data_IF_942188371615
#
_entry.id   IF_942188371615
#
_cell.length_a   1.000
_cell.length_b   1.000
_cell.length_c   1.000
_cell.angle_alpha   90.00
_cell.angle_beta   90.00
_cell.angle_gamma   90.00
#
_symmetry.space_group_name_H-M   'P 1'
#
loop_
_entity.id
_entity.type
_entity.pdbx_description
1 polymer ?
#
# COMPACT_ATOMS: atom_id res chain seq x y z
N UNK A 1 -13.35 -3.12 -30.52
CA UNK A 1 -14.20 -1.52 -31.02
C UNK A 1 -13.27 -1.02 -31.99
N UNK A 2 -14.45 -0.65 -32.94
CA UNK A 2 -13.66 0.35 -34.16
C UNK A 2 -12.90 1.77 -33.68
N UNK A 3 -12.00 2.13 -33.92
CA UNK A 3 -11.85 3.44 -33.24
C UNK A 3 -12.84 4.57 -34.10
N UNK A 4 -13.57 5.39 -33.44
CA UNK A 4 -14.25 6.86 -34.25
C UNK A 4 -13.51 7.94 -34.89
N UNK A 5 -12.11 7.87 -33.97
CA UNK A 5 -10.87 9.05 -33.92
C UNK A 5 -10.14 8.85 -35.25
N UNK A 6 -10.45 7.17 -35.94
CA UNK A 6 -9.30 7.16 -36.50
C UNK A 6 -9.70 8.05 -38.38
N UNK A 7 -11.21 7.91 -38.04
CA UNK A 7 -12.10 8.36 -39.23
C UNK A 7 -12.20 9.92 -39.74
N UNK A 8 -11.25 11.17 -38.86
CA UNK A 8 -11.12 12.44 -39.49
C UNK A 8 -9.96 12.64 -40.04
N UNK A 9 -9.16 12.26 -40.58
CA UNK A 9 -7.98 12.29 -41.23
C UNK A 9 -8.09 12.46 -42.86
N UNK A 10 -9.20 11.86 -43.63
CA UNK A 10 -9.48 11.78 -44.78
C UNK A 10 -10.08 13.18 -45.63
N UNK A 11 -10.56 14.45 -44.92
CA UNK A 11 -10.92 15.90 -45.38
C UNK A 11 -10.98 16.77 -44.86
N UNK A 12 -10.16 17.79 -44.39
CA UNK A 12 -10.07 18.72 -43.37
C UNK A 12 -10.86 19.78 -44.61
N UNK A 13 -11.94 20.35 -43.77
CA UNK A 13 -13.14 21.23 -43.58
C UNK A 13 -12.90 22.37 -42.59
N UNK A 14 -12.56 23.22 -43.11
CA UNK A 14 -12.41 24.91 -41.84
C UNK A 14 -13.63 25.22 -40.87
N UNK A 15 -13.09 24.69 -39.66
CA UNK A 15 -13.86 25.00 -38.33
C UNK A 15 -12.91 25.76 -37.38
N UNK A 16 -12.48 27.04 -38.22
CA UNK A 16 -10.75 27.70 -36.99
C UNK A 16 -11.35 28.30 -35.78
N UNK A 17 -12.62 27.98 -35.32
CA UNK A 17 -12.69 28.89 -33.74
C UNK A 17 -13.53 27.98 -32.55
N UNK A 18 -13.76 26.70 -32.98
CA UNK A 18 -14.68 25.54 -32.00
C UNK A 18 -13.56 24.67 -31.68
N UNK A 19 -12.15 24.97 -32.33
CA UNK A 19 -11.31 23.60 -32.70
C UNK A 19 -10.55 23.17 -31.06
N UNK A 20 -10.07 24.16 -30.47
CA UNK A 20 -9.77 23.56 -28.60
C UNK A 20 -10.73 22.33 -27.96
N UNK A 21 -11.44 23.30 -27.74
CA UNK A 21 -12.35 22.05 -26.88
C UNK A 21 -12.88 20.78 -27.46
N UNK A 22 -12.96 20.64 -29.32
CA UNK A 22 -13.11 19.87 -29.75
C UNK A 22 -12.00 19.02 -29.81
N UNK A 23 -10.68 19.33 -30.04
CA UNK A 23 -9.80 18.72 -29.91
C UNK A 23 -9.68 17.98 -28.51
N UNK A 24 -9.72 18.51 -27.42
CA UNK A 24 -9.82 18.66 -25.82
C UNK A 24 -10.77 17.11 -26.12
N UNK A 25 -12.08 16.89 -26.51
CA UNK A 25 -12.99 16.57 -26.56
C UNK A 25 -12.47 15.12 -27.60
N UNK A 26 -11.49 15.10 -28.34
CA UNK A 26 -11.67 13.97 -29.26
C UNK A 26 -10.33 13.85 -28.29
N UNK A 27 -9.32 14.11 -27.73
CA UNK A 27 -8.57 13.68 -27.38
C UNK A 27 -8.52 12.53 -25.95
N UNK A 28 -9.85 12.87 -25.32
CA UNK A 28 -10.44 12.02 -24.22
C UNK A 28 -11.18 11.06 -24.86
N UNK A 29 -11.74 11.49 -26.20
CA UNK A 29 -12.80 10.43 -26.82
C UNK A 29 -11.25 8.66 -26.99
N UNK A 30 -10.59 9.67 -27.41
CA UNK A 30 -9.41 8.52 -28.17
C UNK A 30 -8.77 7.67 -27.04
N UNK A 31 -8.38 8.30 -25.73
CA UNK A 31 -8.27 7.96 -24.64
C UNK A 31 -9.41 7.07 -24.05
N UNK A 32 -10.02 7.64 -24.38
CA UNK A 32 -11.09 6.14 -23.47
C UNK A 32 -11.77 5.22 -24.44
N UNK A 33 -11.72 5.32 -25.88
CA UNK A 33 -11.47 3.88 -26.93
C UNK A 33 -9.85 2.95 -26.55
N UNK A 34 -8.97 3.85 -26.62
CA UNK A 34 -7.60 3.07 -26.01
C UNK A 34 -8.18 2.04 -24.45
N UNK A 35 -8.90 2.59 -23.87
CA UNK A 35 -9.38 1.39 -23.04
C UNK A 35 -9.78 0.36 -23.22
N UNK A 36 -10.40 -0.12 -24.42
CA UNK A 36 -11.31 -1.28 -24.99
C UNK A 36 -12.42 -1.65 -24.26
N UNK A 37 -12.76 -0.48 -23.62
CA UNK A 37 -14.29 -0.99 -22.75
C UNK A 37 -15.52 0.27 -23.57
N UNK A 38 -16.40 -0.72 -23.72
CA UNK A 38 -17.72 -0.11 -24.21
C UNK A 38 -18.58 1.20 -23.24
N UNK A 39 -18.96 1.95 -23.38
CA UNK A 39 -19.93 2.89 -22.58
C UNK A 39 -21.07 2.25 -21.47
N UNK A 40 -21.44 1.09 -21.86
CA UNK A 40 -22.19 0.13 -21.11
C UNK A 40 -21.83 -0.36 -20.22
N UNK A 41 -20.09 -1.02 -20.32
CA UNK A 41 -19.26 -1.54 -19.34
C UNK A 41 -19.04 -1.03 -18.20
N UNK A 42 -18.56 1.00 -18.54
CA UNK A 42 -17.91 1.45 -17.33
C UNK A 42 -19.15 1.59 -16.34
N UNK A 43 -20.20 1.51 -16.37
CA UNK A 43 -20.91 0.88 -14.95
C UNK A 43 -20.66 0.28 -14.30
N UNK A 44 -20.73 -0.61 -15.15
CA UNK A 44 -20.40 -2.09 -14.05
C UNK A 44 -18.91 -2.11 -13.73
N UNK A 45 -17.84 -1.44 -14.67
CA UNK A 45 -16.18 -1.41 -13.60
C UNK A 45 -16.32 -0.67 -12.75
N UNK A 46 -17.02 0.37 -12.55
CA UNK A 46 -17.08 1.59 -12.03
C UNK A 46 -17.51 0.97 -10.74
N UNK A 47 -18.81 0.55 -10.65
CA UNK A 47 -19.76 -0.22 -10.00
C UNK A 47 -18.85 -1.57 -8.63
N UNK A 48 -17.70 -2.02 -9.22
CA UNK A 48 -16.71 -3.49 -9.34
C UNK A 48 -15.18 -2.57 -8.93
N UNK A 49 -14.96 -1.37 -9.02
CA UNK A 49 -14.34 -0.68 -8.25
C UNK A 49 -14.67 -0.05 -6.87
N UNK A 50 -15.32 0.44 -6.88
CA UNK A 50 -16.11 0.48 -5.53
C UNK A 50 -17.11 -0.08 -4.42
N UNK A 51 -17.00 -1.05 -5.06
CA UNK A 51 -16.90 -2.05 -4.00
C UNK A 51 -15.75 -3.28 -3.83
N UNK A 52 -14.89 -3.10 -4.58
CA UNK A 52 -13.42 -3.39 -4.52
C UNK A 52 -12.88 -2.59 -3.62
N UNK A 53 -13.08 -0.83 -3.45
CA UNK A 53 -12.71 -0.33 -2.40
C UNK A 53 -13.43 -0.19 -1.22
N UNK A 54 -14.67 -0.31 -1.13
CA UNK A 54 -15.27 -0.46 0.18
C UNK A 54 -15.09 -1.65 1.05
N UNK A 55 -15.11 -2.57 0.30
CA UNK A 55 -14.45 -4.30 0.83
C UNK A 55 -12.87 -4.13 1.38
N UNK A 56 -11.98 -2.76 0.16
CA UNK A 56 -10.74 -2.40 0.54
C UNK A 56 -10.28 -2.07 1.85
N UNK A 57 -11.52 -1.28 2.36
CA UNK A 57 -11.29 -0.46 3.87
C UNK A 57 -11.60 -1.51 4.92
N UNK A 58 -12.70 -2.60 4.70
CA UNK A 58 -12.99 -3.44 5.36
C UNK A 58 -12.01 -4.04 5.51
N UNK A 59 -11.01 -4.80 4.28
CA UNK A 59 -9.41 -5.56 4.78
C UNK A 59 -8.73 -4.93 5.07
N UNK A 60 -8.37 -3.63 5.17
CA UNK A 60 -7.50 -2.61 5.43
C UNK A 60 -7.74 -2.77 7.30
N UNK A 61 -8.59 -3.13 7.74
CA UNK A 61 -9.31 -2.70 9.22
C UNK A 61 -9.23 -3.93 9.92
N UNK A 62 -9.66 -5.08 9.26
CA UNK A 62 -9.59 -6.53 9.35
C UNK A 62 -8.26 -6.97 9.13
N UNK A 63 -7.10 -6.57 8.09
CA UNK A 63 -5.53 -7.20 8.31
C UNK A 63 -4.74 -6.37 8.74
N UNK A 64 -5.03 -4.90 9.03
CA UNK A 64 -4.26 -4.31 9.50
C UNK A 64 -4.36 -4.00 11.42
N UNK A 65 -5.64 -4.11 11.55
CA UNK A 65 -5.10 -4.08 13.25
C UNK A 65 -4.60 -5.04 13.95
N UNK A 66 -4.65 -6.07 12.97
CA UNK A 66 -3.98 -7.68 13.92
C UNK A 66 -2.39 -8.27 13.36
N UNK A 67 -2.04 -7.55 12.28
CA UNK A 67 -0.64 -7.71 11.65
C UNK A 67 -0.27 -6.34 12.07
N UNK A 68 1.22 -6.69 12.96
CA UNK A 68 1.62 -5.99 13.79
C UNK A 68 3.15 -5.12 12.06
N UNK A 69 3.40 -4.43 11.62
CA UNK A 69 3.63 -3.43 10.83
C UNK A 69 5.09 -2.98 11.20
N UNK A 70 5.76 -2.96 10.48
CA UNK A 70 7.06 -2.66 11.09
C UNK A 70 6.95 -0.45 10.92
N UNK A 71 7.15 -0.05 12.27
CA UNK A 71 7.70 1.17 12.37
C UNK A 71 9.14 1.52 12.72
N UNK A 72 9.56 2.68 11.49
CA UNK A 72 11.07 3.14 11.33
C UNK A 72 11.10 4.30 13.13
N UNK A 73 12.27 3.48 13.45
CA UNK A 73 13.17 4.13 14.48
C UNK A 73 12.62 5.68 14.75
N UNK A 74 12.86 6.28 13.21
CA UNK A 74 12.98 7.38 12.49
C UNK A 74 11.66 8.36 12.90
N UNK A 75 10.43 7.33 12.96
CA UNK A 75 9.15 8.08 12.72
C UNK A 75 8.50 8.04 14.42
N UNK A 76 8.85 7.06 15.12
CA UNK A 76 8.48 6.93 16.67
C UNK A 76 9.45 6.00 17.04
N UNK A 77 9.78 5.41 17.74
CA UNK A 77 9.95 4.78 19.20
C UNK A 77 9.01 4.01 20.10
N UNK A 78 9.70 2.70 19.98
CA UNK A 78 8.76 2.07 21.28
C UNK A 78 8.17 2.49 22.66
N UNK A 79 7.10 2.10 23.33
CA UNK A 79 7.38 2.51 25.22
C UNK A 79 8.63 1.91 25.39
N UNK A 80 8.82 2.84 26.27
CA UNK A 80 10.53 2.71 27.47
C UNK A 80 10.13 0.96 28.38
N UNK A 81 11.19 0.20 27.99
CA UNK A 81 11.13 -1.01 28.97
C UNK A 81 10.12 -2.10 28.35
N UNK A 82 9.50 -1.39 26.94
CA UNK A 82 8.45 -2.91 26.14
C UNK A 82 9.29 -3.55 25.40
N UNK A 83 9.49 -5.22 25.64
CA UNK A 83 9.93 -5.97 24.14
C UNK A 83 9.51 -6.23 23.02
N UNK A 84 10.31 -5.66 22.00
CA UNK A 84 9.52 -5.35 20.68
C UNK A 84 10.71 -6.23 19.56
N UNK A 85 10.04 -6.40 18.49
CA UNK A 85 11.13 -6.81 17.64
C UNK A 85 11.50 -5.79 16.52
N UNK A 86 13.09 -6.00 16.75
CA UNK A 86 14.19 -4.67 15.93
C UNK A 86 14.31 -5.42 14.54
N UNK A 87 14.58 -4.66 13.55
CA UNK A 87 15.19 -5.10 12.10
C UNK A 87 16.20 -3.74 12.43
N UNK A 88 17.25 -4.78 11.94
CA UNK A 88 18.92 -3.96 11.94
C UNK A 88 19.10 -3.53 10.35
N UNK A 89 19.70 -2.27 9.96
CA UNK A 89 20.06 -2.37 8.12
C UNK A 89 20.41 -3.53 7.48
N UNK A 90 21.21 -3.80 8.29
CA UNK A 90 21.37 -5.76 7.78
C UNK A 90 20.31 -6.23 7.32
N UNK A 91 19.33 -6.22 8.18
CA UNK A 91 18.31 -7.33 7.72
C UNK A 91 17.99 -8.32 8.96
N UNK A 92 18.78 -8.03 10.00
CA UNK A 92 18.39 -9.33 11.51
C UNK A 92 17.32 -8.68 11.98
N UNK A 93 16.52 -9.88 12.30
CA UNK A 93 15.58 -9.84 13.22
C UNK A 93 15.44 -10.09 14.67
N UNK A 94 15.46 -9.26 15.83
CA UNK A 94 16.32 -9.22 16.91
C UNK A 94 14.82 -9.18 17.46
N UNK A 95 14.87 -9.85 19.33
CA UNK A 95 14.47 -9.16 20.45
C UNK A 95 14.66 -7.66 21.05
N UNK A 96 14.28 -6.54 21.23
CA UNK A 96 15.39 -5.57 22.09
C UNK A 96 14.44 -4.64 22.57
N UNK A 97 14.40 -3.70 23.71
CA UNK A 97 13.59 -2.88 24.60
C UNK A 97 14.73 -1.31 24.28
N UNK A 98 13.64 -0.52 24.51
CA UNK A 98 14.26 0.69 24.74
C UNK A 98 14.41 1.71 25.60
N UNK A 99 15.68 2.00 26.46
CA UNK A 99 15.65 2.85 27.62
C UNK A 99 14.87 3.50 27.80
N UNK A 100 14.75 3.66 29.42
CA UNK A 100 13.58 4.95 30.09
C UNK A 100 14.07 6.03 30.05
N UNK A 101 14.83 6.30 29.36
CA UNK A 101 15.71 7.67 29.47
C UNK A 101 16.25 8.10 28.28
N UNK A 102 15.88 7.26 27.14
CA UNK A 102 16.19 7.63 25.33
C UNK A 102 17.77 7.24 25.54
N UNK A 103 18.27 6.14 26.22
CA UNK A 103 19.79 5.91 25.85
C UNK A 103 20.35 5.54 25.09
N UNK A 104 19.77 4.48 25.61
CA UNK A 104 20.37 3.03 23.87
C UNK A 104 19.38 2.14 24.11
N UNK A 105 19.02 1.34 22.81
CA UNK A 105 18.71 -0.18 22.84
C UNK A 105 19.00 -1.27 23.75
N UNK A 106 18.32 -2.34 24.05
CA UNK A 106 19.02 -3.02 24.67
C UNK A 106 18.54 -4.22 24.33
N UNK A 107 19.69 -5.35 23.32
CA UNK A 107 19.38 -6.45 22.61
C UNK A 107 19.18 -7.86 24.04
N UNK A 108 18.57 -8.51 23.52
CA UNK A 108 18.34 -9.95 24.29
C UNK A 108 18.23 -10.97 22.95
N UNK A 109 19.49 -11.86 23.22
CA UNK A 109 20.38 -12.28 24.19
C UNK A 109 21.50 -11.55 23.96
N UNK A 110 22.01 -10.96 24.85
CA UNK A 110 23.21 -9.78 25.19
C UNK A 110 24.55 -10.32 25.10
N UNK A 111 24.80 -10.65 24.00
CA UNK A 111 26.02 -11.73 23.20
C UNK A 111 26.36 -11.41 21.95
N UNK A 112 25.47 -10.78 21.07
CA UNK A 112 25.69 -9.86 19.63
C UNK A 112 26.21 -8.54 19.88
N UNK A 113 27.75 -8.86 19.64
CA UNK A 113 28.37 -7.35 19.53
C UNK A 113 27.84 -6.35 18.29
N UNK A 114 26.36 -6.08 18.10
CA UNK A 114 25.81 -5.52 16.96
C UNK A 114 25.64 -4.24 17.54
N UNK A 115 26.07 -3.20 16.78
CA UNK A 115 26.00 -1.98 17.32
C UNK A 115 24.93 -1.58 17.06
N UNK A 116 24.51 -0.87 18.67
CA UNK A 116 22.92 -0.67 19.05
C UNK A 116 22.18 0.58 17.89
N UNK A 117 23.23 1.21 17.29
CA UNK A 117 22.92 2.09 15.99
C UNK A 117 22.32 2.04 14.85
N UNK A 118 22.33 0.31 14.74
CA UNK A 118 22.09 -0.35 13.68
C UNK A 118 20.51 -0.87 13.12
N UNK A 119 19.68 -0.58 14.21
CA UNK A 119 18.03 -0.57 14.07
C UNK A 119 17.93 0.58 13.59
N UNK A 120 16.72 0.03 11.94
CA UNK A 120 16.06 1.01 11.57
C UNK A 120 14.80 0.92 11.56
N UNK A 121 13.78 -0.16 12.20
CA UNK A 121 12.90 -0.38 12.50
C UNK A 121 12.44 -1.21 13.19
N UNK A 122 11.32 -0.97 14.35
CA UNK A 122 10.48 -2.16 15.42
C UNK A 122 9.13 -2.77 15.17
N UNK A 123 8.62 -3.62 15.55
CA UNK A 123 7.03 -3.85 16.09
C UNK A 123 6.70 -4.49 16.91
N UNK A 124 5.63 -4.49 17.75
CA UNK A 124 5.36 -4.82 18.82
C UNK A 124 5.48 -6.85 18.74
N UNK A 125 5.62 -7.20 19.79
CA UNK A 125 5.66 -8.96 20.03
C UNK A 125 4.40 -9.61 19.56
N UNK A 126 4.39 -10.24 18.57
CA UNK A 126 3.28 -11.15 17.88
C UNK A 126 2.66 -11.68 19.36
N UNK A 127 1.54 -11.88 19.53
CA UNK A 127 0.33 -12.46 20.34
C UNK A 127 1.30 -14.05 20.55
N UNK A 128 1.24 -14.25 21.84
CA UNK A 128 1.95 -15.31 22.26
C UNK A 128 1.58 -16.59 21.09
N UNK A 129 1.95 -17.73 21.17
CA UNK A 129 1.32 -19.13 20.44
C UNK A 129 0.57 -19.59 21.64
N UNK A 130 -0.50 -19.74 20.71
CA UNK A 130 -1.81 -20.63 21.46
C UNK A 130 -2.37 -21.65 20.78
N UNK A 131 -2.14 -23.26 21.14
CA UNK A 131 -1.93 -23.99 20.37
C UNK A 131 -4.11 -24.11 20.22
N UNK A 132 -5.08 -24.09 21.08
CA UNK A 132 -6.31 -24.21 20.67
C UNK A 132 -6.90 -23.42 19.56
N UNK A 133 -5.99 -22.11 19.27
CA UNK A 133 -6.48 -21.46 17.53
C UNK A 133 -6.53 -21.99 17.14
N UNK A 134 -5.04 -23.14 16.85
CA UNK A 134 -4.99 -23.56 14.88
C UNK A 134 -6.10 -24.66 14.70
N UNK A 135 -7.24 -24.37 14.45
CA UNK A 135 -8.12 -24.84 13.72
C UNK A 135 -7.57 -25.32 12.62
N UNK A 136 -6.86 -26.51 12.58
CA UNK A 136 -6.45 -27.10 10.76
C UNK A 136 -8.02 -27.77 10.91
N UNK A 137 -8.28 -27.08 9.25
CA UNK A 137 -10.18 -27.84 8.74
C UNK A 137 -9.28 -29.02 8.30
N UNK A 138 -9.75 -30.12 8.46
CA UNK A 138 -9.35 -31.50 8.29
C UNK A 138 -10.03 -31.54 6.80
#
# INVERSE_FOLDING_TARGET
>A
MERLTDWINEEKTEVSIRHDRFRDAMIRLAAYEDTGLEPCEIPVLLDRLKRASEQWDIWYDAYQKDVPVWIPVAEQLPEAKEDVLVCTRDGWILTAWYGPHGESWHITPTDLNHPMKDINAWMPLPEPYRPEKLKFPR
#
